data_IF_029725461459
#
_entry.id   IF_029725461459
#
_cell.length_a   1.000
_cell.length_b   1.000
_cell.length_c   1.000
_cell.angle_alpha   90.00
_cell.angle_beta   90.00
_cell.angle_gamma   90.00
#
_symmetry.space_group_name_H-M   'P 1'
#
loop_
_entity.id
_entity.type
_entity.pdbx_description
1 polymer ?
#
# COMPACT_ATOMS: atom_id res chain seq x y z
N UNK A 1 -5.75 4.66 11.89
CA UNK A 1 -5.13 4.65 10.48
C UNK A 1 -5.02 2.76 10.32
N UNK A 2 -4.70 2.37 11.60
CA UNK A 2 -4.93 1.12 11.45
C UNK A 2 -6.71 0.19 10.81
N UNK A 3 -6.84 0.58 11.18
CA UNK A 3 -8.42 0.53 10.59
C UNK A 3 -8.49 0.81 9.24
N UNK A 4 -7.99 1.98 8.59
CA UNK A 4 -7.67 2.12 7.53
C UNK A 4 -7.39 1.35 6.15
N UNK A 5 -6.17 0.47 7.04
CA UNK A 5 -5.48 -0.67 6.47
C UNK A 5 -6.29 -1.84 6.13
N UNK A 6 -6.59 -2.41 5.05
CA UNK A 6 -7.43 -3.29 4.15
C UNK A 6 -6.82 -4.91 4.06
N UNK A 7 -6.99 -5.54 3.93
CA UNK A 7 -6.69 -6.58 3.27
C UNK A 7 -7.29 -7.19 1.66
N UNK A 8 -6.21 -7.19 0.92
CA UNK A 8 -6.48 -7.52 -1.00
C UNK A 8 -6.48 -9.24 -0.70
N UNK A 9 -7.61 -9.95 -1.26
CA UNK A 9 -7.49 -11.07 -2.40
C UNK A 9 -7.48 -10.97 -3.58
N UNK A 10 -6.89 -11.08 -4.75
CA UNK A 10 -7.13 -10.76 -6.06
C UNK A 10 -7.02 -11.82 -6.29
N UNK A 11 -8.07 -12.38 -7.19
CA UNK A 11 -8.66 -13.76 -8.04
C UNK A 11 -8.16 -13.85 -9.61
N UNK A 12 -7.83 -12.62 -9.95
CA UNK A 12 -7.36 -12.96 -11.70
C UNK A 12 -6.40 -11.96 -11.86
N UNK A 13 -5.48 -12.67 -12.71
CA UNK A 13 -4.55 -11.67 -13.49
C UNK A 13 -4.58 -11.59 -15.01
N UNK A 14 -4.84 -10.00 -15.25
CA UNK A 14 -5.15 -9.82 -16.64
C UNK A 14 -3.68 -9.96 -17.69
N UNK A 15 -4.38 -10.83 -18.50
CA UNK A 15 -3.85 -10.91 -20.30
C UNK A 15 -2.76 -9.25 -20.39
N UNK A 16 -3.39 -8.30 -19.72
CA UNK A 16 -2.62 -7.07 -19.88
C UNK A 16 -1.21 -6.89 -19.64
N UNK A 17 -0.98 -7.87 -18.22
CA UNK A 17 0.53 -7.59 -17.76
C UNK A 17 1.79 -7.19 -18.64
N UNK A 18 2.88 -6.65 -18.25
CA UNK A 18 3.95 -6.44 -19.10
C UNK A 18 4.58 -8.18 -18.91
N UNK A 19 5.63 -8.70 -20.16
CA UNK A 19 5.82 -9.62 -19.98
C UNK A 19 7.18 -9.58 -18.87
N UNK A 20 7.40 -8.35 -18.12
CA UNK A 20 8.60 -8.46 -17.20
C UNK A 20 7.97 -8.71 -15.70
N UNK A 21 6.45 -8.48 -15.79
CA UNK A 21 5.70 -8.42 -14.62
C UNK A 21 6.31 -10.23 -13.99
N UNK A 22 6.54 -10.07 -12.58
CA UNK A 22 6.67 -11.47 -12.03
C UNK A 22 5.09 -12.51 -12.06
N UNK A 23 4.19 -11.54 -12.67
CA UNK A 23 3.10 -12.63 -12.92
C UNK A 23 2.21 -12.52 -14.34
N UNK A 24 3.55 -12.42 -14.91
CA UNK A 24 3.47 -12.65 -16.63
C UNK A 24 3.04 -14.16 -16.83
N UNK A 25 3.16 -14.94 -16.83
CA UNK A 25 2.99 -16.45 -16.33
C UNK A 25 1.76 -16.89 -16.63
N UNK A 26 1.61 -16.05 -15.24
CA UNK A 26 -0.05 -16.12 -14.96
C UNK A 26 -1.19 -15.38 -15.43
N UNK A 27 -1.12 -14.43 -16.37
CA UNK A 27 -2.26 -13.61 -17.53
C UNK A 27 -3.05 -15.20 -17.59
N UNK A 28 -4.58 -14.03 -17.35
CA UNK A 28 -5.38 -14.90 -18.14
C UNK A 28 -5.86 -15.97 -17.09
N UNK A 29 -5.41 -16.34 -15.34
CA UNK A 29 -5.62 -17.46 -14.57
C UNK A 29 -5.65 -16.96 -13.87
N UNK A 30 -6.71 -17.37 -13.08
CA UNK A 30 -7.43 -17.19 -11.43
C UNK A 30 -6.79 -17.85 -10.59
N UNK A 31 -5.23 -17.53 -10.47
CA UNK A 31 -4.74 -17.92 -9.23
C UNK A 31 -4.76 -16.60 -8.24
N UNK A 32 -5.07 -17.22 -7.12
CA UNK A 32 -5.74 -16.07 -5.80
C UNK A 32 -4.08 -15.86 -5.06
N UNK A 33 -4.06 -14.48 -5.14
CA UNK A 33 -3.07 -13.77 -4.35
C UNK A 33 -3.50 -12.65 -3.52
N UNK A 34 -2.53 -12.66 -2.49
CA UNK A 34 -2.78 -11.41 -1.09
C UNK A 34 -2.17 -10.44 -1.22
N UNK A 35 -2.64 -8.91 -1.33
CA UNK A 35 -1.56 -7.50 -0.53
C UNK A 35 -2.57 -6.84 0.30
N UNK A 36 -1.90 -6.18 0.65
CA UNK A 36 -2.30 -4.94 1.49
C UNK A 36 -2.96 -4.14 0.46
N UNK A 37 -3.96 -2.71 0.97
CA UNK A 37 -4.07 -1.58 0.38
C UNK A 37 -4.19 -1.01 2.07
N UNK A 38 -4.77 0.34 2.35
CA UNK A 38 -5.02 1.49 2.29
C UNK A 38 -6.18 2.32 2.07
N UNK A 39 -6.82 2.58 2.59
CA UNK A 39 -8.13 3.62 2.60
C UNK A 39 -7.87 5.06 2.76
N UNK A 40 -7.36 6.10 0.94
CA UNK A 40 -7.13 6.72 1.12
C UNK A 40 -7.88 8.07 1.30
N UNK A 41 -8.76 8.08 0.28
CA UNK A 41 -9.96 8.92 0.59
C UNK A 41 -11.10 8.12 0.26
N UNK A 42 -12.51 9.04 0.97
CA UNK A 42 -13.54 8.27 1.00
C UNK A 42 -14.04 9.92 0.80
N UNK A 43 -15.66 9.27 -0.02
CA UNK A 43 -16.36 10.39 -0.70
C UNK A 43 -17.66 10.46 -0.24
N UNK A 44 -18.18 11.82 0.05
CA UNK A 44 -19.34 11.89 0.59
C UNK A 44 -20.69 10.86 0.22
N UNK A 45 -21.64 10.24 0.65
CA UNK A 45 -22.42 9.81 0.78
C UNK A 45 -23.29 10.12 -0.91
N UNK A 46 -23.84 9.09 -1.64
CA UNK A 46 -24.58 9.73 -3.07
C UNK A 46 -26.12 9.10 -3.24
N UNK A 47 -26.83 10.06 -2.93
CA UNK A 47 -28.31 9.34 -3.07
C UNK A 47 -29.30 9.49 -4.22
N UNK A 48 -28.47 10.28 -5.48
CA UNK A 48 -28.88 10.74 -6.97
C UNK A 48 -28.30 10.17 -7.87
N UNK A 49 -27.69 9.88 -7.71
CA UNK A 49 -26.61 9.07 -9.09
C UNK A 49 -26.81 7.84 -9.24
N UNK A 50 -27.08 6.78 -10.32
CA UNK A 50 -26.69 5.67 -10.76
C UNK A 50 -25.73 5.03 -9.62
N UNK A 51 -25.33 4.08 -8.70
CA UNK A 51 -24.85 3.27 -8.36
C UNK A 51 -24.34 2.24 -9.55
N UNK A 52 -22.58 2.61 -9.42
CA UNK A 52 -22.01 2.33 -10.61
C UNK A 52 -21.46 0.87 -10.30
N UNK A 53 -21.69 -0.07 -9.25
CA UNK A 53 -21.42 -1.76 -8.73
C UNK A 53 -22.33 -2.51 -9.71
N UNK A 54 -21.59 -3.90 -10.22
CA UNK A 54 -22.50 -4.81 -11.22
C UNK A 54 -23.36 -4.99 -10.59
N UNK A 55 -24.13 -5.06 -8.89
CA UNK A 55 -25.34 -5.52 -8.36
C UNK A 55 -26.19 -4.89 -8.64
N UNK A 56 -26.08 -3.38 -8.61
CA UNK A 56 -26.86 -2.33 -8.98
C UNK A 56 -27.67 -2.01 -9.98
N UNK A 57 -26.62 -2.50 -11.19
CA UNK A 57 -26.69 -2.20 -12.62
C UNK A 57 -27.00 -0.75 -13.47
N UNK A 58 -26.88 0.18 -12.62
CA UNK A 58 -27.13 1.84 -12.51
C UNK A 58 -28.85 1.76 -12.32
N UNK A 59 -30.00 1.14 -11.81
CA UNK A 59 -30.91 1.22 -11.46
C UNK A 59 -31.34 1.74 -10.52
N UNK A 60 -30.35 1.79 -9.18
CA UNK A 60 -30.77 1.69 -7.97
C UNK A 60 -30.23 3.11 -7.07
N UNK A 61 -30.86 3.85 -6.96
CA UNK A 61 -31.15 5.30 -6.36
C UNK A 61 -30.97 5.11 -5.18
N UNK A 62 -30.00 4.19 -4.34
CA UNK A 62 -30.03 3.86 -2.96
C UNK A 62 -28.63 4.68 -2.34
N UNK A 63 -28.74 5.10 -1.18
CA UNK A 63 -27.43 5.80 -0.55
C UNK A 63 -25.93 5.13 -1.06
N UNK A 64 -25.31 5.02 -1.22
CA UNK A 64 -23.89 4.45 -1.63
C UNK A 64 -22.59 5.81 -0.71
N UNK A 65 -21.68 4.64 -0.59
CA UNK A 65 -20.22 5.23 -0.26
C UNK A 65 -19.49 5.10 -1.51
N UNK A 66 -19.12 5.79 -1.72
CA UNK A 66 -17.19 5.44 -2.90
C UNK A 66 -16.29 6.19 -1.64
N UNK A 67 -15.56 4.89 -2.13
CA UNK A 67 -13.94 5.22 -1.20
C UNK A 67 -13.04 4.95 -2.41
N UNK A 68 -11.41 4.92 -2.23
CA UNK A 68 -10.66 4.95 -2.86
C UNK A 68 -9.23 4.06 -2.30
N UNK A 69 -9.06 2.69 -2.40
CA UNK A 69 -7.88 2.10 -1.63
C UNK A 69 -6.58 2.15 -2.75
N UNK A 70 -5.42 2.81 -1.73
CA UNK A 70 -4.16 2.58 -2.60
C UNK A 70 -3.27 1.49 -2.02
N UNK A 71 -3.02 0.53 -3.03
CA UNK A 71 -1.91 -0.60 -2.92
C UNK A 71 -0.94 -0.73 -3.92
N UNK A 72 -0.58 -1.55 -4.16
CA UNK A 72 0.88 -1.71 -5.19
C UNK A 72 0.41 -2.11 -6.65
N UNK A 73 0.96 -1.43 -7.80
CA UNK A 73 0.31 -1.30 -8.83
C UNK A 73 0.67 -2.98 -9.34
N UNK A 74 1.83 -3.63 -9.11
CA UNK A 74 2.10 -4.62 -8.95
C UNK A 74 1.04 -5.78 -8.20
N UNK A 75 0.35 -5.43 -7.45
CA UNK A 75 -0.47 -6.01 -6.86
C UNK A 75 -1.91 -5.63 -6.96
N UNK A 76 -2.41 -4.85 -7.89
CA UNK A 76 -3.68 -4.58 -8.79
C UNK A 76 -3.04 -4.33 -10.04
N UNK A 77 -3.19 -4.28 -10.89
CA UNK A 77 -2.53 -3.44 -11.92
C UNK A 77 -3.54 -2.88 -13.51
N UNK A 78 -4.62 -3.54 -13.16
CA UNK A 78 -5.77 -2.87 -14.00
C UNK A 78 -7.26 -3.01 -13.59
N UNK A 79 -8.18 -2.22 -14.38
CA UNK A 79 -9.35 -2.24 -14.03
C UNK A 79 -10.42 -4.09 -13.69
N UNK A 80 -9.45 -4.58 -14.90
CA UNK A 80 -10.53 -6.43 -14.81
C UNK A 80 -9.58 -6.68 -13.49
N UNK A 81 -8.59 -6.51 -12.56
CA UNK A 81 -8.15 -7.14 -11.63
C UNK A 81 -9.07 -6.49 -10.29
N UNK A 82 -8.84 -5.28 -10.49
CA UNK A 82 -9.56 -4.85 -9.58
C UNK A 82 -11.16 -5.09 -9.38
N UNK A 83 -12.00 -5.78 -10.38
CA UNK A 83 -13.10 -6.18 -10.33
C UNK A 83 -13.42 -7.37 -10.34
N UNK A 84 -11.68 -8.21 -10.06
CA UNK A 84 -12.01 -9.56 -9.70
C UNK A 84 -10.94 -9.35 -8.11
N UNK A 85 -11.40 -8.18 -6.86
CA UNK A 85 -10.84 -8.29 -6.33
C UNK A 85 -11.27 -7.72 -4.98
N UNK A 86 -11.41 -8.90 -4.38
CA UNK A 86 -12.11 -8.66 -2.66
C UNK A 86 -11.45 -7.81 -2.14
N UNK A 87 -11.65 -6.93 -1.04
CA UNK A 87 -11.13 -5.81 -0.09
C UNK A 87 -12.33 -6.43 1.55
N UNK A 88 -10.90 -7.18 2.03
CA UNK A 88 -11.83 -6.79 3.50
C UNK A 88 -10.75 -6.25 4.70
N UNK A 89 -12.04 -4.99 5.23
CA UNK A 89 -11.98 -3.98 6.12
C UNK A 89 -12.24 -4.75 7.35
N UNK A 90 -11.52 -4.35 8.55
CA UNK A 90 -11.16 -4.98 9.92
C UNK A 90 -10.89 -6.26 10.10
N UNK A 91 -10.12 -6.82 9.27
CA UNK A 91 -9.60 -8.17 9.61
C UNK A 91 -7.79 -8.50 10.61
N UNK A 92 -8.60 -7.99 11.98
CA UNK A 92 -7.72 -8.09 13.22
C UNK A 92 -6.77 -8.82 13.72
N UNK A 93 -7.94 -10.02 13.36
CA UNK A 93 -7.43 -11.38 14.04
C UNK A 93 -8.13 -12.43 13.40
N UNK A 94 -7.94 -14.05 13.35
CA UNK A 94 -9.54 -14.61 13.12
C UNK A 94 -10.57 -14.92 12.92
N UNK A 95 -10.83 -14.23 14.85
CA UNK A 95 -11.95 -14.47 15.03
C UNK A 95 -13.10 -13.35 14.64
N UNK A 96 -12.63 -12.52 14.18
CA UNK A 96 -13.37 -11.39 13.12
C UNK A 96 -14.02 -11.98 11.74
N UNK A 97 -13.94 -13.13 11.62
CA UNK A 97 -14.32 -13.54 10.42
C UNK A 97 -15.66 -14.22 10.88
N UNK A 98 -15.36 -15.21 12.03
CA UNK A 98 -16.54 -15.94 12.94
C UNK A 98 -17.55 -14.77 13.45
N UNK A 99 -17.32 -13.87 13.98
CA UNK A 99 -17.72 -12.79 14.81
C UNK A 99 -18.75 -11.72 13.95
N UNK A 100 -18.45 -11.78 12.50
CA UNK A 100 -18.98 -10.85 11.53
C UNK A 100 -18.18 -9.20 11.69
N UNK A 101 -16.91 -9.20 12.19
CA UNK A 101 -16.50 -7.65 12.81
C UNK A 101 -15.60 -7.43 11.32
N UNK A 102 -15.33 -8.70 10.64
CA UNK A 102 -14.82 -8.17 9.21
C UNK A 102 -15.62 -8.21 8.38
N UNK A 103 -15.60 -7.03 7.33
CA UNK A 103 -16.51 -6.77 5.94
C UNK A 103 -15.89 -6.78 4.69
N UNK A 104 -16.35 -7.68 3.99
CA UNK A 104 -16.17 -7.74 2.97
C UNK A 104 -16.84 -6.82 1.34
N UNK A 105 -15.96 -5.91 0.90
CA UNK A 105 -16.31 -5.25 0.11
C UNK A 105 -15.43 -5.80 -1.30
N UNK A 106 -15.94 -5.27 -2.69
CA UNK A 106 -15.41 -5.78 -4.26
C UNK A 106 -14.80 -4.68 -4.53
N UNK A 107 -13.50 -4.63 -4.98
CA UNK A 107 -13.17 -3.29 -6.17
C UNK A 107 -14.24 -3.20 -7.39
N UNK A 108 -14.12 -1.92 -7.88
CA UNK A 108 -14.79 -1.67 -8.91
C UNK A 108 -14.28 -1.17 -10.65
N UNK A 109 -12.77 -0.33 -9.64
CA UNK A 109 -12.05 0.16 -11.00
C UNK A 109 -10.62 0.07 -10.47
N UNK A 110 -9.74 0.62 -11.75
CA UNK A 110 -8.88 1.34 -10.97
C UNK A 110 -8.87 2.87 -11.91
N UNK A 111 -8.78 3.41 -10.92
CA UNK A 111 -9.10 5.18 -11.36
C UNK A 111 -7.45 5.93 -11.03
N UNK A 112 -6.82 5.36 -11.02
CA UNK A 112 -4.96 5.72 -11.23
C UNK A 112 -4.33 4.80 -11.15
N UNK A 113 -3.25 4.76 -12.03
CA UNK A 113 -2.22 4.09 -11.63
C UNK A 113 -0.94 4.41 -12.11
N UNK A 114 0.55 4.36 -11.50
CA UNK A 114 1.28 4.56 -11.59
C UNK A 114 2.76 3.38 -11.57
N UNK A 115 2.96 3.01 -12.51
CA UNK A 115 4.25 1.96 -12.47
C UNK A 115 5.20 2.85 -12.25
N UNK A 116 5.57 3.91 -12.27
CA UNK A 116 6.87 4.25 -11.84
C UNK A 116 7.20 4.16 -10.04
N UNK A 117 6.28 4.56 -9.37
CA UNK A 117 5.90 4.67 -7.94
C UNK A 117 4.92 3.52 -7.53
N UNK A 118 4.87 2.23 -8.36
CA UNK A 118 4.29 0.95 -8.41
C UNK A 118 2.93 1.01 -7.40
N UNK A 119 1.98 2.25 -7.52
CA UNK A 119 1.16 3.11 -6.60
C UNK A 119 0.11 2.61 -7.85
N UNK A 120 -1.08 1.91 -7.31
CA UNK A 120 -2.49 1.90 -7.74
C UNK A 120 -3.55 2.57 -6.86
N UNK A 121 -4.49 3.11 -7.53
CA UNK A 121 -5.55 3.67 -6.92
C UNK A 121 -6.46 2.66 -7.49
N UNK A 122 -7.45 1.94 -6.41
CA UNK A 122 -8.73 1.11 -6.61
C UNK A 122 -10.02 2.29 -6.20
N UNK A 123 -10.72 1.90 -6.93
CA UNK A 123 -12.22 2.56 -6.35
C UNK A 123 -13.11 1.31 -5.93
N UNK A 124 -13.61 1.81 -4.75
CA UNK A 124 -14.82 0.73 -3.84
C UNK A 124 -16.07 1.42 -3.38
N UNK A 125 -17.25 0.37 -3.82
CA UNK A 125 -18.43 0.73 -3.37
C UNK A 125 -18.86 0.04 -2.33
N UNK A 126 -19.99 1.05 -1.32
CA UNK A 126 -21.04 0.66 -0.19
C UNK A 126 -22.17 0.72 -0.53
N UNK A 127 -22.80 -0.04 -0.05
CA UNK A 127 -24.59 0.40 0.24
C UNK A 127 -25.23 0.33 1.83
N UNK A 128 -23.72 -0.41 2.40
CA UNK A 128 -23.92 -0.42 4.05
C UNK A 128 -23.94 1.04 3.95
N UNK A 129 -24.63 1.72 5.17
CA UNK A 129 -24.42 3.16 5.57
C UNK A 129 -23.57 3.45 6.71
N UNK A 130 -23.57 1.61 7.87
CA UNK A 130 -23.37 1.82 9.32
C UNK A 130 -21.18 1.83 8.38
N UNK A 131 -21.28 1.10 7.43
CA UNK A 131 -20.13 1.00 7.11
C UNK A 131 -19.54 2.31 6.42
N UNK A 132 -20.15 2.70 5.52
CA UNK A 132 -20.08 4.10 4.81
C UNK A 132 -19.51 5.22 6.00
N UNK A 133 -20.26 5.10 6.87
CA UNK A 133 -20.09 5.98 7.94
C UNK A 133 -19.09 6.21 8.66
N UNK A 134 -18.70 4.75 9.23
CA UNK A 134 -17.33 4.66 10.29
C UNK A 134 -16.27 5.00 9.05
N UNK A 135 -16.03 4.51 7.93
CA UNK A 135 -14.62 4.54 7.25
C UNK A 135 -14.80 6.33 6.69
N UNK A 136 -15.72 7.03 6.94
CA UNK A 136 -15.86 8.71 6.73
C UNK A 136 -15.33 9.43 7.77
N UNK A 137 -15.69 8.67 8.83
CA UNK A 137 -15.53 8.92 10.15
C UNK A 137 -14.15 8.76 10.73
N UNK A 138 -12.97 7.32 10.16
CA UNK A 138 -11.93 6.94 10.35
C UNK A 138 -11.06 7.34 9.86
N UNK A 139 -11.75 8.33 8.78
CA UNK A 139 -10.70 8.86 7.42
C UNK A 139 -10.50 10.47 8.08
N UNK A 140 -11.72 10.73 8.55
CA UNK A 140 -11.78 12.00 8.81
C UNK A 140 -10.83 12.30 10.15
N UNK A 141 -11.21 12.21 11.12
CA UNK A 141 -10.34 11.81 12.15
C UNK A 141 -8.93 12.05 11.81
N UNK A 142 -8.53 10.93 10.76
CA UNK A 142 -6.80 10.88 10.49
C UNK A 142 -6.67 12.11 9.93
N UNK A 143 -7.44 12.70 8.41
CA UNK A 143 -7.26 13.54 8.07
C UNK A 143 -6.97 14.91 8.95
N UNK A 144 -8.09 15.09 10.62
CA UNK A 144 -8.02 15.83 11.67
C UNK A 144 -6.69 16.25 12.26
N UNK A 145 -5.95 14.97 12.35
CA UNK A 145 -4.70 14.56 13.24
C UNK A 145 -3.70 14.82 12.06
N UNK A 146 -3.84 15.01 10.96
CA UNK A 146 -2.68 15.20 9.91
C UNK A 146 -2.92 17.13 9.82
N UNK A 147 -3.54 17.45 9.70
CA UNK A 147 -3.99 18.56 9.77
C UNK A 147 -3.46 20.02 10.64
N UNK A 148 -3.85 19.42 11.79
CA UNK A 148 -3.90 19.83 12.72
C UNK A 148 -2.35 20.00 13.67
N UNK A 149 -1.04 18.83 12.48
CA UNK A 149 0.14 18.59 12.80
C UNK A 149 0.18 18.25 14.30
N UNK A 150 -0.75 18.06 14.65
CA UNK A 150 -0.83 17.23 16.20
C UNK A 150 0.63 16.44 16.48
N UNK A 151 1.65 17.63 17.62
CA UNK A 151 2.86 16.54 18.16
C UNK A 151 2.09 15.40 18.46
N UNK A 152 2.22 14.18 17.89
CA UNK A 152 2.40 12.80 18.87
C UNK A 152 3.30 13.04 19.50
N UNK A 153 2.63 12.91 20.61
CA UNK A 153 3.94 12.45 21.73
C UNK A 153 3.92 11.14 21.65
N UNK A 154 4.86 11.22 20.88
CA UNK A 154 5.78 9.25 20.92
C UNK A 154 7.21 9.17 21.97
N UNK A 155 6.58 10.38 22.82
CA UNK A 155 7.95 9.78 23.96
C UNK A 155 7.25 8.90 24.78
N UNK A 156 6.54 8.65 24.69
CA UNK A 156 5.59 7.55 25.79
C UNK A 156 5.92 6.00 25.14
N UNK A 157 6.69 5.72 23.60
CA UNK A 157 6.58 5.10 22.75
C UNK A 157 7.68 4.12 23.17
N UNK A 158 8.02 4.09 23.85
CA UNK A 158 10.04 3.41 23.99
C UNK A 158 10.04 2.30 23.49
N UNK A 159 9.07 1.40 22.93
CA UNK A 159 9.60 0.51 21.70
C UNK A 159 10.03 1.15 20.45
N UNK A 160 9.59 2.48 20.31
CA UNK A 160 10.10 2.97 18.81
C UNK A 160 11.76 3.16 18.94
N UNK A 161 12.70 2.78 17.93
CA UNK A 161 14.05 2.70 17.13
C UNK A 161 14.24 4.30 17.72
N UNK A 162 15.88 3.96 18.65
CA UNK A 162 16.28 5.77 18.45
C UNK A 162 16.03 6.01 17.32
N UNK A 163 15.96 7.63 17.26
CA UNK A 163 16.28 8.68 15.88
C UNK A 163 17.42 8.93 16.21
N UNK A 164 18.02 7.95 15.26
CA UNK A 164 19.99 8.76 15.06
C UNK A 164 20.16 9.44 13.79
N UNK A 165 20.74 10.36 13.53
CA UNK A 165 21.49 11.22 12.38
C UNK A 165 21.00 10.57 11.57
N UNK A 166 20.02 11.36 10.51
CA UNK A 166 19.74 10.62 8.87
C UNK A 166 18.67 9.59 9.09
N UNK A 167 18.47 9.41 10.43
CA UNK A 167 17.37 7.71 10.53
C UNK A 167 16.23 7.93 11.11
N UNK A 168 14.72 7.51 10.94
CA UNK A 168 13.72 7.77 11.76
C UNK A 168 13.25 6.48 11.72
N UNK A 169 12.21 6.26 12.72
CA UNK A 169 10.96 5.20 12.61
C UNK A 169 10.08 5.39 11.51
N UNK A 170 9.77 4.41 11.30
CA UNK A 170 9.66 3.82 10.41
C UNK A 170 8.03 2.55 10.78
N UNK A 171 6.88 2.63 10.77
CA UNK A 171 5.51 1.61 11.01
C UNK A 171 4.98 1.47 9.59
N UNK A 172 4.65 -0.02 9.47
CA UNK A 172 4.35 -0.52 8.41
C UNK A 172 2.80 -1.12 9.14
N UNK A 173 1.73 -0.86 8.77
CA UNK A 173 0.12 -1.78 8.86
C UNK A 173 0.06 -2.99 7.70
N UNK A 174 0.04 -3.98 7.68
CA UNK A 174 -0.36 -4.72 6.80
C UNK A 174 -0.70 -6.04 6.68
N UNK A 175 -1.32 -6.89 5.95
CA UNK A 175 -1.69 -7.99 5.94
C UNK A 175 -0.68 -9.34 5.49
N UNK A 176 0.77 -9.34 5.84
CA UNK A 176 1.69 -10.73 5.28
C UNK A 176 1.13 -12.08 5.29
N UNK A 177 1.33 -12.18 4.02
CA UNK A 177 0.46 -13.44 3.19
C UNK A 177 -0.88 -13.45 3.08
N UNK A 178 -1.74 -12.44 3.57
CA UNK A 178 -3.24 -12.35 3.69
C UNK A 178 -3.70 -13.10 4.99
N UNK A 179 -2.71 -12.78 5.87
CA UNK A 179 -3.03 -13.36 7.77
C UNK A 179 -3.38 -11.93 7.91
N UNK A 180 -4.17 -11.96 9.30
CA UNK A 180 -4.62 -11.07 9.96
C UNK A 180 -3.53 -10.07 10.34
N UNK A 181 -4.22 -8.76 10.51
CA UNK A 181 -3.92 -7.49 10.11
C UNK A 181 -1.87 -7.21 11.42
N UNK A 182 -0.89 -7.23 11.13
CA UNK A 182 -0.42 -7.21 12.01
C UNK A 182 0.89 -5.24 11.61
N UNK A 183 1.12 -5.17 13.07
CA UNK A 183 2.25 -3.78 12.69
C UNK A 183 3.87 -4.32 12.93
N UNK A 184 4.69 -3.78 12.12
CA UNK A 184 5.70 -3.86 12.08
C UNK A 184 6.60 -2.22 12.39
N UNK A 185 7.63 -2.38 13.08
CA UNK A 185 8.58 -1.47 12.89
C UNK A 185 9.98 -1.76 13.06
N UNK A 186 10.36 -0.51 12.98
CA UNK A 186 11.99 -0.37 12.26
C UNK A 186 12.67 1.06 12.06
N UNK A 187 13.49 1.19 11.41
CA UNK A 187 14.35 2.30 11.09
C UNK A 187 14.11 1.98 9.68
N UNK A 188 13.81 3.57 8.96
CA UNK A 188 14.17 3.94 7.66
C UNK A 188 15.47 5.16 7.74
N UNK A 189 15.56 5.27 6.26
CA UNK A 189 16.77 6.34 6.10
C UNK A 189 16.05 7.16 4.77
N UNK A 190 16.10 8.43 4.81
CA UNK A 190 15.98 8.98 3.43
C UNK A 190 16.90 8.66 2.37
N UNK A 191 16.06 8.57 1.30
CA UNK A 191 16.96 8.78 -0.11
C UNK A 191 16.39 9.50 -1.43
N UNK A 192 15.65 10.84 -0.83
CA UNK A 192 14.96 11.74 -1.51
C UNK A 192 13.56 11.18 -1.64
N UNK A 193 12.52 12.28 -1.08
CA UNK A 193 10.76 11.51 -1.78
C UNK A 193 10.66 11.75 -2.90
N UNK A 194 9.54 10.58 -3.08
CA UNK A 194 8.87 9.74 -2.19
C UNK A 194 9.79 8.41 -2.24
N UNK A 195 10.67 8.11 -2.36
CA UNK A 195 11.85 7.07 -2.03
C UNK A 195 12.16 7.12 -0.30
N UNK A 196 11.86 5.97 0.28
CA UNK A 196 12.70 5.50 1.43
C UNK A 196 12.85 4.13 1.56
N UNK A 197 13.45 3.92 2.00
CA UNK A 197 15.12 2.59 2.29
C UNK A 197 14.26 2.56 4.02
N UNK A 198 14.18 1.55 4.40
CA UNK A 198 13.74 1.08 5.89
C UNK A 198 14.44 -0.40 5.92
N UNK A 199 14.72 -1.01 6.74
CA UNK A 199 14.65 -2.39 7.48
C UNK A 199 13.61 -2.68 8.46
N UNK A 200 12.07 -2.27 8.34
CA UNK A 200 11.04 -2.30 8.68
C UNK A 200 10.75 -3.58 8.57
N UNK A 201 10.50 -5.18 9.21
CA UNK A 201 10.14 -6.30 8.80
C UNK A 201 8.95 -6.59 7.75
N UNK A 202 9.36 -6.50 6.57
CA UNK A 202 7.62 -6.73 5.74
C UNK A 202 8.49 -8.23 4.88
N UNK A 203 6.79 -8.94 4.09
CA UNK A 203 6.79 -9.96 2.97
C UNK A 203 6.64 -9.53 1.67
N UNK A 204 6.32 -10.29 0.93
CA UNK A 204 6.01 -9.78 -0.88
C UNK A 204 4.07 -9.54 -0.34
N UNK A 205 3.53 -10.38 0.79
CA UNK A 205 2.24 -10.42 1.10
C UNK A 205 2.03 -8.24 1.66
N UNK A 206 2.72 -8.17 2.23
CA UNK A 206 2.69 -6.70 2.39
C UNK A 206 2.78 -5.66 1.72
N UNK A 207 2.57 -6.17 0.27
CA UNK A 207 3.00 -4.92 -0.65
C UNK A 207 1.65 -4.26 -0.78
N UNK A 208 1.69 -3.07 -0.95
CA UNK A 208 0.84 -1.74 -0.97
C UNK A 208 0.44 -1.21 0.24
N UNK A 209 1.10 -1.97 1.60
CA UNK A 209 0.87 -1.39 2.87
C UNK A 209 1.26 0.39 2.60
N UNK A 210 0.83 0.93 3.46
CA UNK A 210 1.54 2.31 3.88
C UNK A 210 2.77 2.56 4.75
N UNK A 211 3.76 2.79 4.01
CA UNK A 211 4.69 3.00 4.95
C UNK A 211 4.69 4.32 6.07
N UNK A 212 4.97 4.42 6.92
CA UNK A 212 4.68 5.80 7.66
C UNK A 212 6.29 5.87 8.42
N UNK A 213 6.38 7.47 7.70
CA UNK A 213 7.64 7.94 8.78
C UNK A 213 7.56 9.18 9.01
N UNK A 214 8.09 8.94 10.72
CA UNK A 214 8.09 9.73 11.53
C UNK A 214 9.56 10.49 11.41
N UNK A 215 9.53 12.09 10.82
CA UNK A 215 10.69 12.69 11.02
C UNK A 215 10.92 13.46 12.44
N UNK A 216 12.32 13.63 12.51
CA UNK A 216 12.87 14.84 13.19
C UNK A 216 12.84 16.02 13.32
N UNK A 217 11.86 16.72 12.98
CA UNK A 217 12.37 18.18 12.28
C UNK A 217 13.12 18.58 14.32
N UNK A 218 13.81 19.40 14.00
CA UNK A 218 14.41 19.96 15.39
C UNK A 218 13.50 20.91 16.36
N UNK A 219 12.38 21.02 15.29
CA UNK A 219 11.14 22.17 16.00
C UNK A 219 10.04 21.45 15.80
N UNK A 220 9.76 20.27 15.17
CA UNK A 220 8.59 19.73 15.82
C UNK A 220 8.44 17.96 14.84
N UNK A 221 7.97 16.84 15.42
CA UNK A 221 7.89 15.49 14.92
C UNK A 221 6.55 15.42 13.94
N UNK A 222 6.83 16.00 12.66
CA UNK A 222 5.71 16.04 11.45
C UNK A 222 5.83 14.25 10.86
N UNK A 223 4.59 13.90 10.71
CA UNK A 223 3.77 12.14 10.10
C UNK A 223 3.42 13.36 9.05
N UNK A 224 3.97 12.62 8.28
CA UNK A 224 3.66 12.62 6.56
C UNK A 224 2.92 11.84 5.94
N UNK A 225 1.44 11.49 6.52
CA UNK A 225 0.74 10.16 6.66
C UNK A 225 0.27 10.20 4.66
N UNK A 226 -0.23 11.39 3.99
CA UNK A 226 -0.76 12.00 2.57
C UNK A 226 -0.21 11.14 1.72
N UNK A 227 0.97 11.85 1.90
CA UNK A 227 1.95 11.27 0.83
C UNK A 227 3.28 10.01 1.53
N UNK A 228 2.86 8.83 2.24
CA UNK A 228 3.33 7.81 2.47
C UNK A 228 3.49 7.12 1.77
N UNK A 229 4.97 6.03 1.35
CA UNK A 229 4.72 5.90 0.00
C UNK A 229 4.64 4.15 0.13
N UNK A 230 3.52 3.35 -0.80
CA UNK A 230 3.55 2.39 -0.25
C UNK A 230 4.69 1.03 -0.64
N UNK A 231 4.78 0.34 0.32
CA UNK A 231 5.33 -0.99 0.36
C UNK A 231 5.56 -1.62 -1.06
N UNK A 232 6.87 -1.65 -1.84
CA UNK A 232 6.70 -2.91 -2.79
C UNK A 232 7.39 -3.81 -2.47
N UNK A 233 7.30 -5.16 -2.62
CA UNK A 233 7.66 -6.11 -2.55
C UNK A 233 8.61 -6.89 -3.35
N UNK A 234 8.26 -5.83 -4.41
CA UNK A 234 8.42 -6.52 -5.87
C UNK A 234 10.26 -6.17 -6.27
N UNK A 235 10.75 -7.85 -4.94
CA UNK A 235 12.04 -7.74 -4.99
C UNK A 235 12.50 -8.12 -6.48
N UNK A 236 13.15 -7.20 -7.43
CA UNK A 236 14.37 -7.23 -8.35
C UNK A 236 15.42 -6.56 -7.49
N UNK A 237 16.05 -7.33 -6.66
CA UNK A 237 17.59 -7.67 -6.06
C UNK A 237 18.24 -8.09 -7.50
N UNK A 238 18.84 -7.40 -8.66
CA UNK A 238 19.88 -7.83 -8.92
C UNK A 238 20.91 -7.46 -8.06
N UNK A 239 21.54 -8.54 -7.64
CA UNK A 239 22.31 -8.61 -6.50
C UNK A 239 23.33 -9.32 -7.62
N UNK A 240 24.43 -8.47 -8.27
CA UNK A 240 25.53 -9.16 -8.79
C UNK A 240 26.10 -9.21 -7.78
N UNK A 241 26.25 -10.74 -7.50
CA UNK A 241 26.86 -11.25 -6.59
C UNK A 241 26.90 -13.00 -7.19
N UNK A 242 28.17 -13.44 -7.52
CA UNK A 242 29.10 -14.41 -7.89
C UNK A 242 27.70 -16.08 -7.45
N UNK A 243 27.89 -16.60 -8.34
CA UNK A 243 27.05 -17.83 -8.16
C UNK A 243 28.06 -18.60 -6.89
N UNK A 244 27.35 -19.03 -6.14
CA UNK A 244 27.61 -20.15 -4.73
C UNK A 244 26.22 -20.64 -4.24
N UNK A 245 26.06 -22.40 -5.34
CA UNK A 245 24.84 -22.76 -4.08
C UNK A 245 25.11 -23.36 -3.04
N UNK A 246 24.31 -22.09 -2.76
CA UNK A 246 24.29 -22.92 -0.68
C UNK A 246 22.88 -22.65 -0.09
N UNK A 247 22.15 -23.59 0.54
CA UNK A 247 21.23 -24.48 0.85
C UNK A 247 20.38 -23.54 1.58
N UNK A 248 19.03 -23.08 1.17
CA UNK A 248 18.03 -22.74 1.95
C UNK A 248 17.61 -22.62 3.65
N UNK A 249 17.76 -24.19 3.64
CA UNK A 249 17.59 -24.50 5.27
C UNK A 249 18.57 -23.89 5.95
N UNK A 250 19.90 -23.71 5.81
CA UNK A 250 20.36 -23.43 6.92
C UNK A 250 20.39 -22.12 7.01
N UNK A 251 19.65 -20.70 6.01
CA UNK A 251 20.04 -19.26 6.38
C UNK A 251 19.00 -19.51 7.38
N UNK A 252 17.74 -19.97 7.55
CA UNK A 252 16.25 -20.09 8.85
C UNK A 252 17.23 -20.26 10.03
N UNK A 253 17.85 -21.08 10.59
CA UNK A 253 19.00 -20.93 11.71
C UNK A 253 20.07 -20.51 11.93
N UNK A 254 20.43 -20.11 11.08
CA UNK A 254 21.82 -18.75 11.10
C UNK A 254 20.47 -17.46 11.82
N UNK A 255 19.47 -17.25 11.13
CA UNK A 255 18.46 -15.52 10.93
C UNK A 255 18.47 -15.47 12.83
N UNK A 256 18.32 -16.64 13.43
CA UNK A 256 17.85 -16.85 14.83
C UNK A 256 19.30 -16.03 16.01
N UNK A 257 20.84 -15.98 15.26
CA UNK A 257 21.91 -15.30 16.09
C UNK A 257 21.96 -13.67 15.22
N UNK A 258 21.34 -13.28 15.94
CA UNK A 258 21.66 -11.67 15.31
C UNK A 258 22.61 -11.14 13.99
N UNK A 259 22.03 -11.45 13.26
CA UNK A 259 22.41 -10.03 11.57
C UNK A 259 21.44 -9.89 11.62
N UNK A 260 21.75 -8.31 11.28
CA UNK A 260 20.99 -7.30 10.60
C UNK A 260 20.94 -7.77 8.74
N UNK A 261 19.81 -8.35 8.64
CA UNK A 261 19.09 -8.98 7.25
C UNK A 261 18.92 -7.63 6.53
N UNK A 262 19.78 -6.90 5.75
CA UNK A 262 19.89 -5.50 5.34
C UNK A 262 19.29 -5.85 4.11
N UNK A 263 17.85 -5.79 3.84
CA UNK A 263 16.59 -6.15 2.85
C UNK A 263 17.37 -4.72 1.88
N UNK A 264 17.69 -4.51 0.60
CA UNK A 264 18.10 -3.19 0.13
C UNK A 264 16.33 -3.23 -1.01
N UNK A 265 15.76 -2.96 -0.40
CA UNK A 265 14.15 -2.53 -0.99
C UNK A 265 14.48 -1.35 -2.35
N UNK A 266 14.73 -1.76 -3.19
CA UNK A 266 14.61 -0.80 -4.30
C UNK A 266 13.62 -0.59 -5.15
N UNK A 267 12.94 1.06 -4.84
CA UNK A 267 12.08 1.12 -5.32
C UNK A 267 12.27 2.24 -6.80
N UNK A 268 12.20 1.49 -8.00
CA UNK A 268 13.00 2.17 -9.12
C UNK A 268 12.45 3.24 -9.77
N UNK A 269 13.23 4.00 -10.76
CA UNK A 269 12.64 5.13 -11.62
C UNK A 269 13.61 6.31 -11.99
N UNK A 270 14.02 6.01 -13.52
CA UNK A 270 14.70 6.99 -14.11
C UNK A 270 16.24 7.52 -14.34
N UNK A 271 17.29 7.38 -15.02
CA UNK A 271 18.26 7.70 -15.42
C UNK A 271 17.54 8.18 -16.72
N UNK A 272 18.13 10.04 -16.50
CA UNK A 272 17.47 11.20 -17.85
C UNK A 272 18.18 11.10 -18.73
N UNK A 273 17.68 10.22 -19.74
CA UNK A 273 18.22 10.29 -21.39
C UNK A 273 18.28 11.84 -21.62
N UNK A 274 18.96 12.25 -21.68
CA UNK A 274 19.40 13.98 -22.07
C UNK A 274 19.01 13.61 -23.75
N UNK A 275 17.42 14.64 -24.03
CA UNK A 275 17.40 15.23 -25.30
C UNK A 275 17.92 16.71 -26.13
N UNK A 276 18.72 15.80 -26.87
CA UNK A 276 19.23 17.24 -28.36
C UNK A 276 18.58 18.57 -28.12
N UNK A 277 19.14 19.92 -27.66
CA UNK A 277 19.07 20.83 -28.44
C UNK A 277 18.89 20.64 -29.99
N UNK A 278 17.38 21.62 -30.16
CA UNK A 278 17.13 22.52 -31.33
C UNK A 278 15.95 23.53 -30.85
N UNK A 279 16.43 24.49 -31.29
CA UNK A 279 16.90 25.07 -31.72
C UNK A 279 16.15 27.21 -31.86
N UNK A 280 17.11 27.87 -31.67
CA UNK A 280 16.00 29.35 -31.28
C UNK A 280 16.41 29.81 -32.66
N UNK A 281 15.25 30.61 -33.16
CA UNK A 281 15.76 31.27 -34.73
C UNK A 281 13.95 32.27 -34.49
N UNK A 282 14.39 33.52 -33.85
CA UNK A 282 12.78 34.16 -34.59
C UNK A 282 13.50 35.81 -34.51
N UNK A 283 13.94 36.36 -35.14
CA UNK A 283 14.35 38.08 -34.61
C UNK A 283 12.60 38.55 -35.64
N UNK A 284 11.94 39.95 -35.03
CA UNK A 284 11.86 40.69 -35.13
C UNK A 284 11.67 41.26 -33.41
#
# INVERSE_FOLDING_TARGET
MIDLTVRLRVYWTSPDRPDDDKLSNHRGKKIPRNGTGFIYRVYKPVSDEPCPCDKCNGEITKKFWRFRVRTAAHVVYNTEEAKSTRVDLFYDDDSCKSDGRMVTVTGLEVVRIDHDRDVCHMQCVTHDEALGERIESLRTRLDSVIRKRVDLDLSSLDFLPPCDEGRFPTLIVSHPHGQPKKITLGQGRERGYPRVDYNTPTCPGSSGAPVLVFYRDTRNRRLNILNSPVHSGSSSSTSTQHQDKVNIHTRFLQSLRGRESKQEQRNYGYVGWGVLNSGTFCDF
#
